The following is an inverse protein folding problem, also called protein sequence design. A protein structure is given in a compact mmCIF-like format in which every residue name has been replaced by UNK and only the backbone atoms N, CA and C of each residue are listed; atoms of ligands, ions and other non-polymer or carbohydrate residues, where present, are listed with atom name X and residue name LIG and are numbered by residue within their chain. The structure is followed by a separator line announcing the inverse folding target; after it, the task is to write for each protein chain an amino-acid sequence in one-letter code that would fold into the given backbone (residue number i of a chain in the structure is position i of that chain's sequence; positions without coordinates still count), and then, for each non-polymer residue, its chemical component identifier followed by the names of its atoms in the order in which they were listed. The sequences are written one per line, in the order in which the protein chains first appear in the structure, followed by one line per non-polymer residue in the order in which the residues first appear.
data_IF_079721115888
#
_entry.id   IF_079721115888
#
_cell.length_a   1.000
_cell.length_b   1.000
_cell.length_c   1.000
_cell.angle_alpha   90.00
_cell.angle_beta   90.00
_cell.angle_gamma   90.00
#
_symmetry.space_group_name_H-M   'P 1'
#
loop_
_entity.id
_entity.type
_entity.pdbx_description
1 polymer ?
#
# COMPACT_ATOMS: atom_id res chain seq x y z
N UNK A 1 -12.92 -17.89 -6.40
CA UNK A 1 -14.18 -16.69 -5.92
C UNK A 1 -14.82 -16.02 -7.27
N UNK A 2 -15.91 -16.85 -7.00
CA UNK A 2 -16.88 -16.52 -8.22
C UNK A 2 -17.59 -15.33 -7.52
N UNK A 3 -17.39 -13.50 -8.49
CA UNK A 3 -17.45 -12.29 -7.99
C UNK A 3 -18.61 -12.74 -8.60
N UNK A 4 -19.87 -12.46 -8.39
CA UNK A 4 -21.32 -12.02 -8.59
C UNK A 4 -21.42 -10.81 -8.71
N UNK A 5 -20.64 -9.99 -9.62
CA UNK A 5 -21.26 -8.56 -9.84
C UNK A 5 -23.02 -7.94 -9.61
N UNK A 6 -23.35 -7.19 -8.75
CA UNK A 6 -24.54 -6.75 -8.43
C UNK A 6 -24.87 -5.60 -9.43
N UNK A 7 -24.90 -4.67 -10.21
CA UNK A 7 -25.97 -3.74 -10.74
C UNK A 7 -26.25 -2.65 -9.72
N UNK A 8 -27.03 -2.90 -9.40
CA UNK A 8 -27.86 -2.51 -7.78
C UNK A 8 -26.61 -2.25 -6.80
N UNK A 9 -25.81 -2.36 -6.59
CA UNK A 9 -24.64 -2.25 -5.05
C UNK A 9 -23.84 -1.27 -5.75
N UNK A 10 -23.14 -0.24 -5.06
CA UNK A 10 -22.06 0.39 -5.46
C UNK A 10 -20.72 -0.54 -5.30
N UNK A 11 -19.64 -0.82 -6.21
CA UNK A 11 -18.95 -1.72 -6.37
C UNK A 11 -17.74 -0.82 -6.63
N UNK A 12 -16.65 -1.25 -5.49
CA UNK A 12 -15.21 -0.90 -5.71
C UNK A 12 -14.00 -2.19 -6.18
N UNK A 13 -13.08 -1.84 -7.00
CA UNK A 13 -12.71 -2.49 -7.92
C UNK A 13 -11.29 -2.10 -7.82
N UNK A 14 -10.21 -2.97 -7.22
CA UNK A 14 -9.00 -2.49 -6.76
C UNK A 14 -7.94 -3.38 -7.68
N UNK A 15 -6.71 -2.35 -7.70
CA UNK A 15 -5.77 -2.35 -8.46
C UNK A 15 -6.32 -3.38 -9.80
N UNK A 16 -5.44 -4.44 -10.25
CA UNK A 16 -6.07 -5.26 -10.91
C UNK A 16 -7.48 -5.14 -11.73
N UNK A 17 -8.17 -4.84 -10.93
CA UNK A 17 -9.72 -5.12 -11.56
C UNK A 17 -10.05 -3.69 -12.19
N UNK A 18 -9.40 -2.48 -11.77
CA UNK A 18 -9.50 -1.44 -12.13
C UNK A 18 -9.25 -1.17 -13.80
N UNK A 19 -8.67 -1.83 -14.60
CA UNK A 19 -7.90 -1.93 -15.90
C UNK A 19 -8.79 -3.32 -16.11
N UNK A 20 -9.49 -4.39 -15.57
CA UNK A 20 -9.96 -5.61 -16.35
C UNK A 20 -11.10 -5.30 -16.94
N UNK A 21 -10.78 -5.56 -18.74
CA UNK A 21 -11.99 -5.18 -19.60
C UNK A 21 -13.04 -5.91 -19.36
N UNK A 22 -13.33 -7.28 -18.79
CA UNK A 22 -14.01 -8.12 -18.50
C UNK A 22 -15.18 -7.58 -17.72
N UNK A 23 -14.72 -6.70 -16.85
CA UNK A 23 -15.72 -6.32 -15.41
C UNK A 23 -16.52 -4.75 -15.95
N UNK A 24 -17.77 -4.91 -15.90
CA UNK A 24 -18.58 -3.83 -16.29
C UNK A 24 -18.58 -2.64 -15.17
N UNK A 25 -18.12 -1.94 -15.07
CA UNK A 25 -17.96 -0.50 -14.24
C UNK A 25 -19.17 0.21 -14.30
N UNK A 26 -20.05 0.09 -14.10
CA UNK A 26 -21.38 0.86 -14.17
C UNK A 26 -21.23 1.04 -12.41
N UNK A 27 -21.92 2.25 -11.85
CA UNK A 27 -21.91 2.47 -10.93
C UNK A 27 -20.55 2.09 -9.62
N UNK A 28 -19.45 2.14 -10.12
CA UNK A 28 -18.31 1.73 -9.54
C UNK A 28 -17.13 3.00 -9.39
N UNK A 29 -16.14 2.20 -8.00
CA UNK A 29 -15.40 3.15 -7.47
C UNK A 29 -13.75 2.17 -8.55
N UNK A 30 -12.99 2.88 -8.37
CA UNK A 30 -11.97 2.68 -8.44
C UNK A 30 -10.90 2.89 -7.14
N UNK A 31 -9.95 1.92 -6.85
CA UNK A 31 -8.94 2.13 -5.71
C UNK A 31 -7.47 1.57 -6.26
N UNK A 32 -6.42 2.42 -6.49
CA UNK A 32 -5.37 2.21 -6.82
C UNK A 32 -4.57 2.24 -5.40
N UNK A 33 -4.31 0.78 -4.71
CA UNK A 33 -3.48 1.35 -3.42
C UNK A 33 -1.94 1.61 -3.67
N UNK A 34 -1.64 0.41 -4.61
CA UNK A 34 -0.13 0.23 -4.97
C UNK A 34 0.51 1.51 -5.48
N UNK A 35 1.94 1.70 -5.69
CA UNK A 35 2.62 2.82 -6.07
C UNK A 35 2.93 2.79 -7.43
N UNK A 36 3.11 3.99 -7.95
CA UNK A 36 3.09 4.17 -9.66
C UNK A 36 4.93 3.39 -9.59
N UNK A 37 5.59 3.27 -8.43
CA UNK A 37 6.96 2.46 -8.52
C UNK A 37 6.87 1.10 -8.77
N UNK A 38 5.74 0.81 -8.36
CA UNK A 38 5.51 -1.13 -8.28
C UNK A 38 4.80 -1.92 -9.46
N UNK A 39 3.80 -0.68 -10.13
CA UNK A 39 2.68 -0.96 -10.54
C UNK A 39 2.55 0.42 -12.23
N UNK A 40 4.14 0.89 -12.68
CA UNK A 40 3.47 1.90 -13.71
C UNK A 40 3.01 1.47 -15.19
N UNK A 41 2.66 0.74 -15.43
CA UNK A 41 1.53 -0.04 -16.63
C UNK A 41 0.66 0.51 -16.13
N UNK A 42 -0.23 -0.05 -14.87
CA UNK A 42 -1.22 0.34 -14.37
C UNK A 42 -1.24 2.32 -14.37
N UNK A 43 -0.32 3.20 -14.29
CA UNK A 43 -0.42 4.33 -14.14
C UNK A 43 -0.79 4.71 -15.50
N UNK A 44 0.23 3.98 -16.48
CA UNK A 44 0.27 4.57 -18.15
C UNK A 44 -1.26 4.56 -18.40
N UNK A 45 -1.96 3.44 -17.66
CA UNK A 45 -2.95 2.99 -18.66
C UNK A 45 -4.17 3.56 -18.29
N UNK A 46 -4.20 3.63 -16.98
CA UNK A 46 -5.52 4.02 -15.84
C UNK A 46 -6.24 5.18 -16.40
N UNK A 47 -5.81 6.33 -17.47
CA UNK A 47 -6.30 7.55 -18.03
C UNK A 47 -7.41 6.98 -18.96
N UNK A 48 -7.36 5.79 -19.10
CA UNK A 48 -8.43 5.55 -20.45
C UNK A 48 -9.30 4.95 -20.05
N UNK A 49 -9.68 4.06 -18.32
CA UNK A 49 -10.61 3.48 -17.63
C UNK A 49 -11.16 4.37 -16.97
N UNK A 50 -11.10 6.08 -16.88
CA UNK A 50 -11.56 7.12 -15.29
C UNK A 50 -13.00 7.39 -15.97
N UNK A 51 -13.21 7.49 -17.29
CA UNK A 51 -14.85 7.88 -17.24
C UNK A 51 -15.59 6.33 -17.12
N UNK A 52 -14.99 4.97 -16.85
CA UNK A 52 -15.61 3.94 -16.49
C UNK A 52 -15.85 3.67 -14.57
N UNK A 53 -15.27 4.83 -13.77
CA UNK A 53 -15.73 5.31 -12.85
C UNK A 53 -16.47 6.32 -11.93
N UNK A 54 -17.04 6.38 -10.87
CA UNK A 54 -17.58 7.91 -10.32
C UNK A 54 -16.38 8.04 -9.84
N UNK A 55 -15.47 7.73 -8.90
CA UNK A 55 -14.21 8.01 -8.54
C UNK A 55 -13.11 7.63 -9.04
N UNK A 56 -11.73 7.83 -8.84
CA UNK A 56 -11.04 6.81 -8.50
C UNK A 56 -10.09 7.34 -7.39
N UNK A 57 -9.54 6.37 -6.87
CA UNK A 57 -8.70 6.65 -5.18
C UNK A 57 -7.57 6.79 -5.26
N UNK A 58 -6.79 6.86 -5.51
CA UNK A 58 -4.68 6.64 -5.72
C UNK A 58 -3.85 7.78 -4.42
N UNK A 59 -3.01 7.04 -3.94
CA UNK A 59 -1.72 7.69 -3.63
C UNK A 59 -1.31 8.63 -4.62
N UNK A 60 -1.66 8.56 -5.70
CA UNK A 60 -0.62 9.40 -7.05
C UNK A 60 -0.95 10.45 -7.18
N UNK A 61 -0.47 11.61 -6.47
CA UNK A 61 -0.55 13.34 -6.44
C UNK A 61 -0.43 13.70 -7.80
N UNK A 62 0.12 13.47 -8.67
CA UNK A 62 -0.12 13.43 -10.39
C UNK A 62 -1.34 13.03 -10.90
N UNK A 63 -1.48 11.83 -10.47
CA UNK A 63 -2.88 12.17 -11.61
C UNK A 63 -4.14 12.76 -10.41
N UNK A 64 -4.35 12.79 -9.33
CA UNK A 64 -4.97 13.72 -8.87
C UNK A 64 -5.12 15.32 -9.28
N UNK A 65 -3.59 15.74 -9.65
CA UNK A 65 -3.53 17.03 -9.91
C UNK A 65 -4.38 16.94 -11.46
N UNK A 66 -3.75 16.47 -12.30
CA UNK A 66 -4.34 16.10 -13.73
C UNK A 66 -5.92 15.94 -14.15
N UNK A 67 -6.22 15.22 -12.87
CA UNK A 67 -7.82 14.76 -13.38
C UNK A 67 -8.76 15.05 -11.72
N UNK A 68 -8.46 16.35 -11.40
CA UNK A 68 -9.13 16.24 -10.12
C UNK A 68 -11.03 16.64 -10.11
N UNK A 69 -10.96 16.47 -10.99
CA UNK A 69 -12.89 15.84 -11.11
C UNK A 69 -13.03 14.40 -11.00
N UNK A 70 -12.49 13.47 -11.06
CA UNK A 70 -12.31 12.18 -11.94
C UNK A 70 -11.17 11.37 -10.23
N UNK A 71 -9.98 12.04 -10.21
CA UNK A 71 -9.31 11.43 -9.06
C UNK A 71 -9.57 11.94 -7.49
N UNK A 72 -9.29 10.80 -6.77
CA UNK A 72 -9.38 11.73 -5.36
C UNK A 72 -8.05 10.72 -4.21
N UNK A 73 -7.46 11.97 -3.82
CA UNK A 73 -6.32 11.31 -3.08
C UNK A 73 -6.78 10.80 -2.12
N UNK A 74 -6.07 9.15 -2.00
CA UNK A 74 -6.49 8.43 -0.82
C UNK A 74 -5.04 8.04 -0.69
N UNK A 75 -4.05 7.65 0.95
CA UNK A 75 -3.14 7.39 1.10
C UNK A 75 -3.22 5.95 1.23
N UNK A 76 -2.11 5.38 0.50
CA UNK A 76 -2.00 3.72 0.01
C UNK A 76 -1.52 3.40 1.96
N UNK A 77 -1.45 1.94 1.98
CA UNK A 77 -1.40 1.23 3.16
C UNK A 77 -2.46 1.56 4.46
N UNK A 78 -2.30 0.19 5.49
CA UNK A 78 -2.97 -0.62 5.85
C UNK A 78 -2.31 -0.21 6.89
N UNK A 79 -2.41 -1.02 8.49
CA UNK A 79 -1.90 -1.37 9.54
C UNK A 79 -2.53 -3.18 9.56
N UNK A 80 -1.46 -3.55 9.38
CA UNK A 80 -1.17 -5.13 9.52
C UNK A 80 -1.10 -5.82 10.41
N UNK A 81 -2.20 -5.91 11.76
CA UNK A 81 -2.33 -6.07 12.81
C UNK A 81 -2.98 -6.69 12.86
N UNK A 82 -3.46 -7.81 14.15
CA UNK A 82 -4.55 -8.24 14.39
C UNK A 82 -4.43 -9.87 14.20
N UNK A 83 -5.12 -10.76 14.73
CA UNK A 83 -5.31 -12.20 14.38
C UNK A 83 -5.02 -12.73 13.21
N UNK A 84 -5.85 -12.29 12.14
CA UNK A 84 -5.97 -12.76 10.88
C UNK A 84 -4.69 -12.75 9.93
N UNK A 85 -3.45 -11.87 10.26
CA UNK A 85 -2.41 -11.54 10.09
C UNK A 85 -0.85 -11.66 10.41
N UNK A 86 -1.36 -12.69 12.11
CA UNK A 86 0.02 -13.08 12.77
C UNK A 86 0.09 -12.04 13.79
N UNK A 87 -0.59 -11.11 14.08
CA UNK A 87 -0.34 -9.53 14.91
C UNK A 87 -1.07 -9.44 16.43
N UNK A 88 -0.31 -9.26 17.10
CA UNK A 88 -0.95 -8.99 18.21
C UNK A 88 -1.98 -7.87 18.81
N UNK A 89 -2.52 -7.64 19.67
CA UNK A 89 -3.73 -6.43 20.19
C UNK A 89 -2.76 -5.28 19.78
N UNK A 90 -3.79 -4.58 19.12
CA UNK A 90 -3.33 -3.21 18.53
C UNK A 90 -3.87 -2.18 20.17
N UNK A 91 -2.72 -1.96 20.40
CA UNK A 91 -2.65 -1.08 21.86
C UNK A 91 -1.51 -0.55 21.31
N UNK A 92 -1.13 0.45 22.70
CA UNK A 92 0.03 1.53 22.98
C UNK A 92 0.90 0.75 23.69
N UNK A 93 1.60 0.45 23.20
CA UNK A 93 3.16 -0.18 24.05
C UNK A 93 4.05 0.53 24.25
N UNK A 94 4.95 -0.06 25.79
CA UNK A 94 5.80 1.23 26.03
C UNK A 94 7.39 1.23 25.19
N UNK A 95 7.36 2.50 25.12
CA UNK A 95 8.49 2.57 24.37
C UNK A 95 9.89 2.83 25.13
N UNK A 96 10.50 1.34 24.85
CA UNK A 96 12.19 1.15 25.49
C UNK A 96 13.06 1.66 23.93
N UNK A 97 12.70 2.18 22.87
CA UNK A 97 13.55 2.57 21.98
C UNK A 97 13.46 3.84 21.30
N UNK A 98 14.04 5.13 20.93
CA UNK A 98 14.34 6.10 20.49
C UNK A 98 13.91 5.67 19.02
N UNK A 99 14.65 4.85 18.07
CA UNK A 99 14.25 5.12 16.42
C UNK A 99 14.03 3.10 16.51
N UNK A 100 13.02 2.82 16.37
CA UNK A 100 13.00 0.80 15.31
C UNK A 100 12.75 0.96 13.91
N UNK A 101 13.15 0.27 13.31
CA UNK A 101 13.59 0.28 11.97
C UNK A 101 13.15 -1.61 11.45
N UNK A 102 11.58 -2.13 10.58
CA UNK A 102 11.46 -3.12 10.44
C UNK A 102 11.85 -2.89 8.84
N UNK A 103 12.71 -3.83 8.06
CA UNK A 103 13.12 -3.48 6.74
C UNK A 103 12.78 -5.38 6.30
N UNK A 104 11.91 -5.07 5.19
CA UNK A 104 12.26 -6.28 4.01
C UNK A 104 13.08 -6.11 3.29
N UNK A 105 13.92 -7.32 2.83
CA UNK A 105 14.94 -6.94 2.21
C UNK A 105 14.59 -7.09 -0.06
N UNK A 106 13.48 -6.73 0.02
CA UNK A 106 12.79 -6.18 -1.14
C UNK A 106 13.30 -4.49 -1.83
N UNK A 107 13.72 -5.35 -2.89
CA UNK A 107 14.11 -4.61 -4.24
C UNK A 107 13.52 -3.79 -5.26
N UNK A 108 12.30 -3.53 -5.21
CA UNK A 108 11.33 -3.47 -6.50
C UNK A 108 11.34 -2.41 -7.02
N UNK A 109 11.72 -0.83 -6.70
CA UNK A 109 11.75 0.24 -6.80
C UNK A 109 12.24 1.08 -5.55
N UNK A 110 12.96 2.14 -6.26
CA UNK A 110 13.88 2.85 -6.05
C UNK A 110 13.61 3.64 -4.27
N UNK A 111 12.21 3.54 -3.94
CA UNK A 111 11.90 3.84 -1.99
C UNK A 111 12.38 2.59 -1.55
N UNK A 112 12.24 1.23 -1.72
CA UNK A 112 12.59 -0.42 -1.15
C UNK A 112 14.88 0.03 -1.21
N UNK A 113 14.91 0.54 -2.67
CA UNK A 113 17.03 0.41 -2.38
C UNK A 113 16.69 1.63 -1.18
N UNK A 114 16.12 3.00 -1.36
CA UNK A 114 16.29 3.88 0.02
C UNK A 114 16.16 3.57 1.04
N UNK A 115 15.35 2.36 1.44
CA UNK A 115 14.86 1.98 2.68
C UNK A 115 15.84 1.16 2.95
N UNK A 116 16.53 0.03 2.18
CA UNK A 116 18.20 -0.57 2.76
C UNK A 116 18.60 0.24 2.86
N UNK A 117 19.05 1.37 2.30
CA UNK A 117 20.51 1.99 2.74
C UNK A 117 20.14 2.71 3.69
N UNK A 118 18.86 3.11 4.04
CA UNK A 118 18.34 3.76 5.62
C UNK A 118 18.94 2.97 6.81
N UNK A 119 18.12 1.56 6.13
CA UNK A 119 18.05 0.83 7.26
C UNK A 119 19.44 -0.04 7.64
N UNK A 120 20.47 0.00 6.82
CA UNK A 120 22.14 0.02 7.01
C UNK A 120 22.54 1.06 7.86
N UNK A 121 22.23 2.13 7.41
CA UNK A 121 23.20 3.33 8.20
C UNK A 121 22.56 3.49 9.37
N UNK A 122 21.69 3.06 9.75
CA UNK A 122 21.09 3.36 11.05
C UNK A 122 21.22 2.61 12.28
N UNK A 123 21.53 1.01 11.25
CA UNK A 123 22.05 -0.42 11.88
C UNK A 123 23.78 -0.06 12.14
N UNK A 124 24.09 0.27 11.42
CA UNK A 124 25.82 1.27 11.72
C UNK A 124 25.86 1.94 13.29
N UNK A 125 24.64 2.69 12.91
CA UNK A 125 24.71 3.70 14.47
C UNK A 125 24.08 2.43 15.57
N UNK A 126 23.61 1.27 15.32
CA UNK A 126 23.05 0.63 16.65
C UNK A 126 23.51 0.80 17.92
N UNK A 127 22.83 1.63 18.52
CA UNK A 127 22.97 1.36 20.37
C UNK A 127 21.93 0.64 21.54
N UNK A 128 21.98 0.69 22.51
CA UNK A 128 20.63 0.64 23.35
C UNK A 128 19.41 1.38 23.38
N UNK A 129 19.33 2.21 22.28
CA UNK A 129 18.30 2.96 21.88
C UNK A 129 17.76 3.24 20.93
N UNK A 130 18.80 2.16 19.50
CA UNK A 130 18.50 1.87 18.41
C UNK A 130 18.26 1.00 17.87
N UNK A 131 17.14 0.20 17.37
CA UNK A 131 16.86 -0.79 16.95
C UNK A 131 16.56 -0.91 15.64
N UNK A 132 17.18 -2.17 14.44
CA UNK A 132 16.91 -1.86 13.23
C UNK A 132 16.99 -3.91 12.91
N UNK A 133 15.60 -4.36 12.39
CA UNK A 133 15.40 -5.85 11.80
C UNK A 133 15.42 -5.58 10.29
N UNK A 134 16.73 -6.44 9.35
CA UNK A 134 16.48 -5.97 8.23
C UNK A 134 16.04 -7.57 7.85
N UNK A 135 15.43 -7.91 6.97
CA UNK A 135 14.95 -9.52 6.51
C UNK A 135 13.32 -9.59 7.46
N UNK A 136 12.80 -10.78 7.03
CA UNK A 136 11.74 -11.77 7.54
C UNK A 136 11.90 -11.60 9.04
N UNK A 137 11.13 -10.99 9.99
CA UNK A 137 10.74 -11.00 11.65
C UNK A 137 10.01 -12.02 11.49
N UNK A 138 10.33 -13.12 12.56
CA UNK A 138 9.45 -14.12 13.04
C UNK A 138 8.02 -13.48 13.72
N UNK A 139 7.09 -14.02 13.55
CA UNK A 139 5.76 -13.17 14.34
C UNK A 139 5.83 -12.98 16.02
N UNK A 140 6.70 -14.14 16.22
CA UNK A 140 7.42 -14.09 17.45
C UNK A 140 8.16 -12.65 18.16
N UNK A 141 8.94 -12.34 17.30
CA UNK A 141 9.60 -11.57 17.75
C UNK A 141 9.52 -10.21 17.82
N UNK A 142 8.03 -9.95 16.87
CA UNK A 142 7.76 -8.33 17.01
C UNK A 142 7.05 -8.13 18.30
N UNK A 143 6.75 -8.77 19.55
CA UNK A 143 5.94 -8.66 20.49
C UNK A 143 6.83 -9.00 21.65
N UNK A 144 7.89 -8.87 21.58
CA UNK A 144 9.28 -8.99 22.99
C UNK A 144 9.49 -7.72 23.18
#
# INVERSE_FOLDING_TARGET
WNWQWNPNYETFFVNFDVLNPMIQRVNGYGILYESKGLIPDFYNNVEHVLNNFKFLFTPNSELVEKHPEKCKWCPGGGLWVGGSYGGGEVKLHEKSKMISMVSSTKEMCDLHSFRLKLAKFIDEKKNKKIDVTIGSVPSDDILS
#
